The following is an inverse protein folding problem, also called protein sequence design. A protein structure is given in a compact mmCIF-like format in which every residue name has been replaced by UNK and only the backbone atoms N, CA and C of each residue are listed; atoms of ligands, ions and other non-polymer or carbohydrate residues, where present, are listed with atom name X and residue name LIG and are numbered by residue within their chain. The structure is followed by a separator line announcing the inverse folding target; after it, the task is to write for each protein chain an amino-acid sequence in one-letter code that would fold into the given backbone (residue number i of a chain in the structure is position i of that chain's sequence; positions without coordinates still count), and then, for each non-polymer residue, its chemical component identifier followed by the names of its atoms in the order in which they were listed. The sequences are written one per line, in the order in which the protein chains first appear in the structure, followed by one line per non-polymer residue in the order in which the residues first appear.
data_IF_410491962857
#
_entry.id   IF_410491962857
#
_cell.length_a   1.000
_cell.length_b   1.000
_cell.length_c   1.000
_cell.angle_alpha   90.00
_cell.angle_beta   90.00
_cell.angle_gamma   90.00
#
_symmetry.space_group_name_H-M   'P 1'
#
loop_
_entity.id
_entity.type
_entity.pdbx_description
1 polymer ?
#
# COMPACT_ATOMS: atom_id res chain seq x y z
N UNK A 1 -42.16 10.05 15.76
CA UNK A 1 -42.26 10.96 15.36
C UNK A 1 -40.75 12.41 15.27
N UNK A 2 -39.50 12.01 15.65
CA UNK A 2 -39.35 12.15 13.90
C UNK A 2 -37.76 11.01 14.04
N UNK A 3 -37.38 10.17 13.27
CA UNK A 3 -36.08 9.44 13.51
C UNK A 3 -35.37 9.98 12.65
N UNK A 4 -34.06 10.74 12.82
CA UNK A 4 -33.10 11.01 12.00
C UNK A 4 -32.36 9.93 11.46
N UNK A 5 -32.12 9.47 10.07
CA UNK A 5 -31.11 9.14 9.58
C UNK A 5 -30.34 10.11 8.96
N UNK A 6 -29.47 10.72 9.61
CA UNK A 6 -28.34 10.79 8.88
C UNK A 6 -27.48 10.03 7.92
N UNK A 7 -28.13 9.82 6.26
CA UNK A 7 -27.29 9.23 5.59
C UNK A 7 -26.79 10.40 4.97
N UNK A 8 -25.29 10.06 5.68
CA UNK A 8 -23.97 11.21 5.22
C UNK A 8 -23.97 10.22 3.74
N UNK A 9 -23.94 11.71 2.44
CA UNK A 9 -23.97 11.25 1.11
C UNK A 9 -22.58 11.27 1.32
N UNK A 10 -21.95 9.84 0.94
CA UNK A 10 -20.25 9.64 0.76
C UNK A 10 -20.00 10.33 -0.56
N UNK A 11 -19.88 11.59 -0.66
CA UNK A 11 -19.33 12.03 -1.96
C UNK A 11 -18.19 12.23 -2.11
N UNK A 12 -17.70 10.79 -2.67
CA UNK A 12 -15.70 10.79 -2.62
C UNK A 12 -14.96 10.91 -1.73
N UNK A 13 -14.70 9.63 -1.23
CA UNK A 13 -13.86 8.97 -0.83
C UNK A 13 -12.66 9.12 -1.37
N UNK A 14 -12.02 10.69 -0.77
CA UNK A 14 -10.35 10.92 -1.34
C UNK A 14 -9.48 10.08 -0.86
N UNK A 15 -9.05 9.45 -1.19
CA UNK A 15 -7.16 8.48 -1.17
C UNK A 15 -6.25 9.23 -0.64
N UNK A 16 -6.12 9.15 0.68
CA UNK A 16 -5.03 9.97 1.23
C UNK A 16 -3.50 9.59 0.71
N UNK A 17 -3.39 8.67 -0.13
CA UNK A 17 -2.33 8.20 -0.83
C UNK A 17 -2.48 9.04 -1.96
N UNK A 18 -0.86 9.69 -2.25
CA UNK A 18 -0.54 10.08 -3.73
C UNK A 18 0.16 8.54 -4.57
N UNK A 19 -0.26 9.00 -6.17
CA UNK A 19 0.49 7.80 -6.76
C UNK A 19 0.28 6.62 -6.48
N UNK A 20 -0.87 6.39 -5.76
CA UNK A 20 -1.61 4.98 -5.34
C UNK A 20 -2.18 3.68 -6.33
N UNK A 21 -1.80 3.93 -7.83
CA UNK A 21 -1.65 2.96 -8.70
C UNK A 21 -0.02 3.21 -9.46
N UNK A 22 0.56 3.88 -8.57
CA UNK A 22 2.31 3.47 -9.60
C UNK A 22 2.34 4.46 -10.58
N UNK A 23 1.50 4.90 -11.47
CA UNK A 23 1.72 5.87 -12.50
C UNK A 23 2.53 5.99 -12.77
N UNK A 24 3.24 7.01 -11.61
CA UNK A 24 4.41 7.92 -11.51
C UNK A 24 5.60 7.35 -10.73
N UNK A 25 5.79 6.27 -11.17
CA UNK A 25 6.68 4.76 -10.63
C UNK A 25 6.58 4.73 -9.20
N UNK A 26 7.68 4.90 -8.29
CA UNK A 26 7.73 5.01 -6.94
C UNK A 26 7.62 6.28 -6.27
N UNK A 27 7.55 7.32 -7.18
CA UNK A 27 7.38 8.73 -6.51
C UNK A 27 6.37 8.96 -5.67
N UNK A 28 6.86 9.56 -4.11
CA UNK A 28 5.99 9.90 -3.03
C UNK A 28 6.17 8.18 -2.03
N UNK A 29 6.38 7.18 -2.67
CA UNK A 29 7.14 5.60 -2.02
C UNK A 29 8.21 5.33 -1.50
N UNK A 30 8.49 5.06 -0.62
CA UNK A 30 9.89 4.59 -0.09
C UNK A 30 10.14 3.27 0.31
N UNK A 31 10.98 2.70 0.07
CA UNK A 31 11.75 0.89 0.08
C UNK A 31 12.99 0.87 1.04
N UNK A 32 12.75 -0.37 1.51
CA UNK A 32 13.68 -0.59 2.90
C UNK A 32 13.56 -2.31 2.52
N UNK A 33 14.92 -2.58 3.00
CA UNK A 33 15.51 -3.96 2.95
C UNK A 33 16.53 -4.62 2.12
N UNK A 34 16.90 -5.66 1.89
CA UNK A 34 18.00 -6.16 0.97
C UNK A 34 16.50 -6.19 -0.22
N UNK A 35 16.11 -5.35 -1.35
CA UNK A 35 15.15 -6.21 -2.43
C UNK A 35 15.46 -5.44 -3.76
N UNK A 36 15.29 -5.76 -4.61
CA UNK A 36 14.51 -4.84 -6.03
C UNK A 36 13.74 -4.08 -5.92
N UNK A 37 13.22 -3.10 -6.07
CA UNK A 37 12.08 -2.32 -5.73
C UNK A 37 11.88 -1.61 -7.17
N UNK A 38 10.68 -1.84 -7.81
CA UNK A 38 10.59 -0.78 -9.35
C UNK A 38 9.21 -0.78 -9.55
N UNK A 39 8.93 0.23 -10.49
CA UNK A 39 7.62 -0.26 -11.10
C UNK A 39 7.22 -1.27 -12.30
N UNK A 40 6.66 -1.94 -12.11
CA UNK A 40 6.90 -3.06 -13.23
C UNK A 40 5.22 -2.43 -13.67
N UNK A 41 5.34 -3.27 -15.53
CA UNK A 41 4.47 -2.59 -16.07
C UNK A 41 4.01 -4.12 -16.66
N UNK A 42 4.43 -5.10 -16.53
CA UNK A 42 4.57 -6.69 -17.23
C UNK A 42 2.91 -6.98 -16.23
N UNK A 43 2.69 -7.00 -15.03
CA UNK A 43 1.54 -7.08 -13.65
C UNK A 43 0.80 -6.58 -13.13
N UNK A 44 0.17 -4.96 -13.90
CA UNK A 44 -0.54 -3.94 -13.17
C UNK A 44 -1.26 -4.71 -12.89
N UNK A 45 -2.01 -4.23 -12.17
CA UNK A 45 -3.82 -4.12 -11.41
C UNK A 45 -4.39 -3.71 -12.12
N UNK A 46 -4.29 -2.57 -12.17
CA UNK A 46 -5.03 -1.40 -13.25
C UNK A 46 -3.70 -0.12 -13.59
N UNK A 47 -4.27 0.39 -14.12
CA UNK A 47 -3.54 0.92 -15.71
C UNK A 47 -2.48 0.60 -16.10
N UNK A 48 -0.94 0.95 -16.10
CA UNK A 48 0.42 0.47 -16.85
C UNK A 48 0.82 0.05 -15.73
N UNK A 49 0.85 0.45 -14.58
CA UNK A 49 2.06 0.25 -13.80
C UNK A 49 1.79 -0.33 -12.31
N UNK A 50 2.34 -0.95 -11.66
CA UNK A 50 2.42 -1.66 -9.97
C UNK A 50 3.47 -1.66 -9.22
N UNK A 51 3.80 -1.26 -8.11
CA UNK A 51 4.97 -1.68 -7.56
C UNK A 51 5.36 -2.92 -7.26
N UNK A 52 6.39 -3.14 -7.39
CA UNK A 52 7.20 -4.95 -7.22
C UNK A 52 8.32 -4.98 -6.16
N UNK A 53 8.45 -5.97 -5.40
CA UNK A 53 9.45 -5.95 -4.58
C UNK A 53 9.83 -7.25 -4.98
N UNK A 54 11.29 -7.64 -5.74
CA UNK A 54 12.11 -9.07 -6.05
C UNK A 54 12.97 -9.04 -4.89
N UNK A 55 12.77 -10.20 -4.66
CA UNK A 55 13.90 -10.93 -3.56
C UNK A 55 14.52 -11.78 -4.05
N UNK A 56 15.38 -11.90 -4.53
CA UNK A 56 16.43 -12.72 -5.37
C UNK A 56 16.93 -14.23 -3.75
N UNK A 57 16.66 -15.66 -4.95
CA UNK A 57 17.16 -16.68 -4.12
C UNK A 57 17.82 -16.35 -3.28
N UNK A 58 17.83 -17.06 -1.76
CA UNK A 58 19.22 -16.96 -0.74
C UNK A 58 19.35 -15.66 0.09
N UNK A 59 18.32 -14.35 -0.44
CA UNK A 59 18.72 -13.01 0.11
C UNK A 59 17.65 -13.29 1.39
N UNK A 60 18.21 -13.20 2.52
CA UNK A 60 17.67 -13.21 4.14
C UNK A 60 16.30 -11.99 3.94
N UNK A 61 15.20 -12.44 4.60
CA UNK A 61 14.49 -12.01 4.91
C UNK A 61 14.77 -10.77 5.87
N UNK A 62 14.35 -9.39 5.46
CA UNK A 62 14.38 -8.80 6.68
C UNK A 62 13.64 -7.38 6.42
N UNK A 63 12.38 -7.89 6.53
CA UNK A 63 11.45 -6.55 6.69
C UNK A 63 11.46 -5.63 5.25
N UNK A 64 11.51 -6.66 3.73
CA UNK A 64 11.16 -5.80 3.05
C UNK A 64 10.36 -5.21 2.61
N UNK A 65 10.27 -4.01 2.43
CA UNK A 65 9.07 -3.04 2.24
C UNK A 65 9.02 -2.17 1.41
N UNK A 66 7.68 -1.55 0.71
CA UNK A 66 7.23 -0.59 0.14
C UNK A 66 6.17 0.32 1.56
N UNK A 67 6.37 0.88 1.67
CA UNK A 67 5.73 2.15 1.73
C UNK A 67 5.34 3.75 1.62
N UNK A 68 4.53 4.19 2.28
CA UNK A 68 4.20 5.96 2.18
C UNK A 68 3.65 6.50 3.70
N UNK A 69 3.39 7.74 3.13
CA UNK A 69 2.94 8.52 4.64
C UNK A 69 1.91 8.87 3.69
N UNK A 70 0.61 8.79 4.84
CA UNK A 70 -0.58 9.47 3.89
C UNK A 70 -0.58 11.27 3.82
N UNK A 71 -0.91 11.72 3.12
CA UNK A 71 -0.91 12.87 2.64
C UNK A 71 -2.67 13.64 2.45
N UNK A 72 -3.49 14.04 3.30
CA UNK A 72 -2.81 14.64 4.58
C UNK A 72 -2.41 13.57 5.67
N UNK A 73 -1.66 14.08 6.84
CA UNK A 73 -1.61 12.90 7.73
C UNK A 73 -3.17 12.41 8.53
N UNK A 74 -3.00 11.13 9.06
CA UNK A 74 -3.81 10.86 9.82
C UNK A 74 -3.92 11.19 11.09
N UNK A 75 -5.28 11.69 11.24
CA UNK A 75 -5.51 12.14 12.40
C UNK A 75 -6.12 11.17 13.74
N UNK A 76 -5.81 11.35 15.07
CA UNK A 76 -6.15 10.32 15.92
C UNK A 76 -7.90 10.14 16.14
N UNK A 77 -8.52 9.28 16.52
CA UNK A 77 -9.93 8.81 16.90
C UNK A 77 -10.84 9.22 15.90
N UNK A 78 -9.96 9.14 14.26
CA UNK A 78 -10.64 9.13 12.84
C UNK A 78 -10.94 7.27 12.14
N UNK A 79 -11.55 7.36 11.82
CA UNK A 79 -11.67 6.31 11.26
C UNK A 79 -11.69 6.00 9.47
N UNK A 80 -10.65 5.36 9.35
CA UNK A 80 -10.13 5.28 8.09
C UNK A 80 -10.08 3.91 7.38
N UNK A 81 -10.44 3.50 6.16
CA UNK A 81 -10.22 2.26 5.63
C UNK A 81 -9.25 2.31 4.73
N UNK A 82 -8.43 1.15 4.63
CA UNK A 82 -6.81 0.55 3.49
C UNK A 82 -7.16 -0.64 3.11
N UNK A 83 -6.62 -0.44 1.66
CA UNK A 83 -7.19 -1.52 0.75
C UNK A 83 -5.79 -1.90 -0.20
N UNK A 84 -5.80 -2.91 -0.27
CA UNK A 84 -4.19 -3.08 -1.59
C UNK A 84 -4.59 -4.09 -2.38
N UNK A 85 -4.47 -4.41 -2.97
CA UNK A 85 -4.16 -5.32 -4.57
C UNK A 85 -3.00 -6.10 -4.62
N UNK A 86 -2.73 -7.69 -4.15
CA UNK A 86 -1.40 -7.85 -3.54
C UNK A 86 -1.67 -9.14 -4.69
N UNK A 87 -0.49 -9.26 -5.59
CA UNK A 87 -0.09 -10.38 -5.75
C UNK A 87 1.75 -11.25 -5.51
N UNK A 88 1.61 -12.39 -5.43
CA UNK A 88 2.87 -13.40 -5.40
C UNK A 88 3.00 -14.05 -6.66
N UNK A 89 4.30 -13.95 -6.49
CA UNK A 89 4.99 -15.17 -7.63
C UNK A 89 6.12 -15.76 -6.91
N UNK A 90 6.22 -16.95 -7.39
CA UNK A 90 7.56 -17.68 -6.88
C UNK A 90 7.75 -17.63 -5.35
N UNK A 91 6.99 -17.37 -4.61
CA UNK A 91 7.19 -17.53 -3.17
C UNK A 91 7.54 -19.19 -3.15
N UNK A 92 8.67 -19.45 -2.49
CA UNK A 92 9.08 -21.04 -1.80
C UNK A 92 9.32 -21.05 -0.45
N UNK A 93 9.58 -19.74 0.27
CA UNK A 93 9.97 -19.98 1.38
C UNK A 93 8.89 -19.67 2.18
N UNK A 94 8.73 -20.09 3.52
CA UNK A 94 7.37 -19.41 4.49
C UNK A 94 8.05 -18.36 5.33
N UNK A 95 7.51 -17.17 5.43
CA UNK A 95 6.24 -17.22 5.70
C UNK A 95 5.30 -16.72 4.73
N UNK A 96 6.01 -16.19 3.02
CA UNK A 96 5.38 -15.37 2.50
C UNK A 96 5.40 -13.98 2.11
N UNK A 97 5.07 -12.94 1.82
CA UNK A 97 4.51 -11.77 1.53
C UNK A 97 3.61 -11.00 2.59
N UNK A 98 3.49 -10.08 3.66
CA UNK A 98 2.54 -9.62 4.52
C UNK A 98 2.33 -8.12 4.52
N UNK A 99 1.07 -8.06 4.30
CA UNK A 99 0.78 -6.25 4.72
C UNK A 99 0.91 -6.02 6.20
N UNK A 100 1.39 -5.19 6.27
CA UNK A 100 2.11 -4.62 7.62
C UNK A 100 1.44 -2.90 7.75
N UNK A 101 0.61 -2.77 8.76
CA UNK A 101 0.28 -1.27 8.96
C UNK A 101 0.65 -0.97 10.08
N UNK A 102 1.89 -0.50 10.09
CA UNK A 102 2.43 0.24 11.12
C UNK A 102 2.30 1.65 11.78
N UNK A 103 0.57 1.86 12.36
CA UNK A 103 1.17 3.27 13.43
C UNK A 103 2.13 3.18 14.10
N UNK A 104 3.10 4.64 13.20
CA UNK A 104 3.78 5.35 14.81
C UNK A 104 2.89 5.36 15.46
N UNK A 105 3.04 5.04 17.24
CA UNK A 105 2.59 6.17 18.01
C UNK A 105 3.71 7.45 17.85
N UNK A 106 3.01 8.45 18.32
CA UNK A 106 3.37 9.79 18.42
C UNK A 106 5.03 10.96 19.47
#
# INVERSE_FOLDING_TARGET
MLIFFSAALVLGQTNLLTNNGFESDLTGWQTRGPAEFSADTAQPHSGQKAARIYIASGTTLNYQQIYCTASPAITEGERYSASVWVRSQGVTTAPGAYQSRTLFPT
#
